data_IF_435977892980
#
_entry.id   IF_435977892980
#
_cell.length_a   1.000
_cell.length_b   1.000
_cell.length_c   1.000
_cell.angle_alpha   90.00
_cell.angle_beta   90.00
_cell.angle_gamma   90.00
#
_symmetry.space_group_name_H-M   'P 1'
#
loop_
_entity.id
_entity.type
_entity.pdbx_description
1 polymer ?
#
# COMPACT_ATOMS: atom_id res chain seq x y z
N UNK A 1 7.79 -18.93 -14.49
CA UNK A 1 6.99 -17.59 -13.94
C UNK A 1 7.46 -17.13 -14.26
N UNK A 2 6.88 -15.68 -14.82
CA UNK A 2 7.98 -14.33 -14.80
C UNK A 2 7.21 -13.63 -13.37
N UNK A 3 7.40 -13.58 -11.96
CA UNK A 3 7.37 -12.97 -11.13
C UNK A 3 7.60 -11.36 -11.64
N UNK A 4 6.64 -10.65 -12.52
CA UNK A 4 6.92 -9.15 -12.82
C UNK A 4 7.04 -8.53 -11.56
N UNK A 5 8.23 -7.63 -11.31
CA UNK A 5 8.72 -6.51 -10.53
C UNK A 5 7.43 -5.47 -10.36
N UNK A 6 6.50 -5.56 -9.39
CA UNK A 6 5.92 -4.11 -9.73
C UNK A 6 5.95 -3.04 -8.58
N UNK A 7 5.91 -2.04 -9.22
CA UNK A 7 6.15 -0.81 -8.29
C UNK A 7 4.34 0.40 -8.25
N UNK A 8 4.56 0.61 -6.70
CA UNK A 8 3.22 1.22 -6.69
C UNK A 8 3.24 1.59 -5.48
N UNK A 9 2.62 3.37 -5.65
CA UNK A 9 2.00 4.44 -5.05
C UNK A 9 0.96 4.08 -3.73
N UNK A 10 1.22 4.28 -2.41
CA UNK A 10 -0.07 3.96 -2.04
C UNK A 10 -0.21 4.86 -0.77
N UNK A 11 -1.49 5.44 -0.16
CA UNK A 11 -1.56 5.91 1.01
C UNK A 11 -2.03 5.51 1.90
N UNK A 12 -1.43 5.10 2.57
CA UNK A 12 -1.45 4.77 4.26
C UNK A 12 -3.11 4.67 5.11
N UNK A 13 -3.61 3.61 4.92
CA UNK A 13 -4.69 4.00 5.57
C UNK A 13 -5.42 3.62 6.62
N UNK A 14 -4.98 2.64 7.05
CA UNK A 14 -4.25 1.39 8.66
C UNK A 14 -3.42 0.96 8.37
N UNK A 15 -3.12 0.48 9.76
CA UNK A 15 -2.19 -0.26 9.73
C UNK A 15 -2.51 -1.84 11.03
N UNK A 16 -3.12 -2.82 10.66
CA UNK A 16 -3.87 -3.52 10.86
C UNK A 16 -3.14 -4.29 11.42
N UNK A 17 -2.12 -4.49 12.33
CA UNK A 17 -1.02 -5.50 12.70
C UNK A 17 0.53 -5.07 13.02
N UNK A 18 1.00 -5.20 13.93
CA UNK A 18 2.31 -4.22 14.30
C UNK A 18 2.97 -5.21 15.25
N UNK A 19 4.35 -6.05 15.57
CA UNK A 19 4.91 -6.67 16.15
C UNK A 19 6.41 -6.37 16.05
N UNK A 20 7.02 -6.44 16.71
CA UNK A 20 8.52 -6.51 16.39
C UNK A 20 9.05 -7.16 15.21
N UNK A 21 8.77 -7.85 14.80
CA UNK A 21 9.23 -8.98 13.92
C UNK A 21 8.20 -8.63 12.41
N UNK A 22 6.96 -8.32 12.34
CA UNK A 22 6.23 -7.69 11.15
C UNK A 22 5.50 -6.58 11.53
N UNK A 23 5.34 -6.20 10.54
CA UNK A 23 4.12 -4.55 10.48
C UNK A 23 3.58 -5.04 8.68
N UNK A 24 2.27 -5.05 9.62
CA UNK A 24 1.25 -4.86 7.76
C UNK A 24 0.21 -3.38 7.96
N UNK A 25 0.81 -3.18 6.90
CA UNK A 25 0.07 -1.72 6.28
C UNK A 25 -0.74 -1.86 4.95
N UNK A 26 -1.84 -1.49 5.77
CA UNK A 26 -2.82 -1.44 4.37
C UNK A 26 -3.17 0.43 3.76
N UNK A 27 -3.63 0.45 2.61
CA UNK A 27 -3.89 1.56 2.03
C UNK A 27 -4.29 1.47 0.70
N UNK A 28 -4.50 2.44 0.57
CA UNK A 28 -5.35 2.63 -1.06
C UNK A 28 -4.13 3.39 -2.05
N UNK A 29 -4.35 3.08 -3.32
CA UNK A 29 -3.15 3.55 -4.93
C UNK A 29 -3.55 4.80 -5.12
N UNK A 30 -2.10 5.29 -5.28
CA UNK A 30 -2.81 7.27 -5.56
C UNK A 30 -2.41 7.16 -6.98
N UNK A 31 -2.19 6.62 -7.98
CA UNK A 31 -1.90 6.28 -9.29
C UNK A 31 -3.12 7.43 -9.86
N UNK A 32 -3.06 8.34 -10.50
CA UNK A 32 -4.05 8.62 -11.63
C UNK A 32 -5.35 7.97 -12.40
N UNK A 33 -4.98 6.58 -12.79
CA UNK A 33 -5.18 5.62 -13.80
C UNK A 33 -5.32 4.31 -12.77
N UNK A 34 -4.46 4.01 -11.48
CA UNK A 34 -5.15 2.47 -11.38
C UNK A 34 -6.22 2.56 -10.89
N UNK A 35 -7.53 3.51 -10.22
CA UNK A 35 -8.66 3.62 -9.79
C UNK A 35 -9.62 3.11 -10.91
N UNK A 36 -9.35 3.70 -12.22
CA UNK A 36 -9.80 3.07 -13.34
C UNK A 36 -10.05 2.00 -14.03
N UNK A 37 -8.59 1.32 -14.15
CA UNK A 37 -8.83 -0.19 -14.72
C UNK A 37 -10.08 -0.96 -13.90
N UNK A 38 -11.36 -0.70 -14.66
CA UNK A 38 -12.68 -1.50 -15.09
C UNK A 38 -13.35 -2.17 -13.52
N UNK A 39 -13.60 -1.23 -12.54
CA UNK A 39 -14.97 -1.46 -11.46
C UNK A 39 -14.30 -2.01 -10.15
N UNK A 40 -13.60 -2.37 -9.83
CA UNK A 40 -12.34 -2.86 -9.11
C UNK A 40 -11.67 -1.82 -8.16
N UNK A 41 -12.53 -1.66 -7.05
CA UNK A 41 -11.59 -1.09 -5.76
C UNK A 41 -10.57 -1.74 -5.58
N UNK A 42 -9.35 -1.56 -5.51
CA UNK A 42 -8.23 -2.31 -4.74
C UNK A 42 -7.75 -1.60 -3.63
N UNK A 43 -6.94 -2.17 -2.47
CA UNK A 43 -5.95 -2.21 -1.73
C UNK A 43 -4.45 -2.77 -1.52
N UNK A 44 -3.97 -2.09 -1.49
CA UNK A 44 -2.37 -2.54 -1.47
C UNK A 44 -2.41 -2.75 0.22
N UNK A 45 -1.83 -3.96 0.49
CA UNK A 45 -1.14 -4.25 1.61
C UNK A 45 -0.38 -4.84 1.57
N UNK A 46 1.23 -4.49 2.45
CA UNK A 46 2.57 -4.87 2.74
C UNK A 46 2.63 -5.15 3.73
N UNK A 47 3.29 -6.00 3.83
CA UNK A 47 3.74 -6.95 5.39
C UNK A 47 5.37 -6.98 5.06
N UNK A 48 5.79 -6.33 5.94
CA UNK A 48 7.40 -6.44 5.87
C UNK A 48 7.82 -6.08 7.55
N UNK A 49 9.18 -6.55 8.13
CA UNK A 49 9.93 -6.16 9.04
C UNK A 49 9.74 -4.71 9.64
N UNK A 50 9.60 -4.66 10.70
CA UNK A 50 9.46 -3.31 11.15
C UNK A 50 11.13 -2.61 10.98
N UNK A 51 12.45 -3.16 10.88
CA UNK A 51 13.44 -2.71 10.95
C UNK A 51 14.03 -2.70 9.25
N UNK A 52 12.83 -2.81 8.53
CA UNK A 52 13.57 -3.09 7.04
C UNK A 52 12.44 -1.71 6.49
N UNK A 53 12.17 -1.00 7.35
CA UNK A 53 11.50 0.80 6.58
C UNK A 53 11.95 1.87 7.19
N UNK A 54 12.18 2.72 6.66
CA UNK A 54 12.99 3.73 7.05
C UNK A 54 12.05 5.04 8.21
N UNK A 55 10.89 4.83 8.24
CA UNK A 55 9.94 5.31 9.05
C UNK A 55 9.09 4.36 9.77
N UNK A 56 8.28 4.69 11.07
CA UNK A 56 7.39 3.66 11.65
C UNK A 56 6.07 4.18 10.37
N UNK A 57 5.23 3.11 9.97
CA UNK A 57 3.93 3.74 9.17
C UNK A 57 2.93 4.41 10.04
N UNK A 58 2.27 5.14 9.11
CA UNK A 58 1.09 6.13 9.61
C UNK A 58 0.19 6.52 8.79
N UNK A 59 -0.70 6.39 9.76
CA UNK A 59 -1.71 6.65 8.68
C UNK A 59 -2.04 7.98 8.13
N UNK A 60 -2.10 8.09 6.39
CA UNK A 60 -2.39 9.24 5.96
C UNK A 60 -0.45 9.43 5.41
N UNK A 61 -0.06 9.27 5.41
CA UNK A 61 1.38 8.70 4.73
C UNK A 61 1.20 8.24 3.59
N UNK A 62 2.65 8.41 2.37
CA UNK A 62 2.47 8.07 1.09
C UNK A 62 3.75 7.40 0.88
N UNK A 63 3.32 5.93 0.09
CA UNK A 63 4.52 4.84 0.57
C UNK A 63 4.66 4.62 -1.08
N UNK A 64 5.55 4.76 -1.27
CA UNK A 64 6.39 3.79 -2.71
C UNK A 64 6.55 2.39 -2.10
N UNK A 65 6.12 1.13 -2.87
CA UNK A 65 6.16 0.10 -2.59
C UNK A 65 6.70 -0.80 -4.05
N UNK A 66 7.74 -1.28 -4.27
CA UNK A 66 8.28 -1.72 -5.42
C UNK A 66 8.44 -3.65 -5.11
N UNK A 67 8.45 -4.44 -5.59
CA UNK A 67 8.15 -5.99 -5.33
C UNK A 67 7.30 -6.52 -6.00
N UNK A 68 7.56 -8.36 -5.85
CA UNK A 68 7.00 -9.18 -5.89
C UNK A 68 4.92 -9.07 -5.35
N UNK A 69 4.09 -8.78 -6.28
CA UNK A 69 3.21 -8.70 -5.53
C UNK A 69 1.89 -9.93 -5.69
N UNK A 70 1.32 -10.60 -4.60
CA UNK A 70 -0.18 -11.30 -4.94
C UNK A 70 -0.92 -10.43 -5.39
N UNK A 71 -2.19 -11.15 -5.74
CA UNK A 71 -3.50 -10.18 -6.06
C UNK A 71 -4.40 -11.69 -5.47
N UNK A 72 -5.17 -11.24 -4.57
CA UNK A 72 -6.24 -12.10 -4.40
C UNK A 72 -7.45 -11.34 -4.85
N UNK A 73 -8.42 -11.58 -5.29
CA UNK A 73 -10.30 -11.48 -5.10
C UNK A 73 -10.72 -11.56 -3.82
N UNK A 74 -11.75 -10.75 -2.95
CA UNK A 74 -12.37 -10.87 -2.23
C UNK A 74 -13.50 -10.32 -2.72
N UNK A 75 -14.52 -11.06 -3.04
CA UNK A 75 -16.22 -11.09 -3.02
C UNK A 75 -16.70 -10.57 -1.54
N UNK A 76 -16.98 -8.78 -2.29
CA UNK A 76 -18.32 -8.11 -0.99
C UNK A 76 -19.34 -8.49 -1.80
N UNK A 77 -20.27 -8.20 -0.99
CA UNK A 77 -22.35 -8.86 -1.23
C UNK A 77 -22.26 -8.13 -2.32
N UNK A 78 -21.68 -6.61 -2.95
CA UNK A 78 -22.47 -5.90 -4.20
C UNK A 78 -20.73 -5.63 -4.74
N UNK A 79 -19.89 -6.08 -4.95
CA UNK A 79 -18.55 -5.46 -5.63
C UNK A 79 -17.40 -7.04 -5.33
N UNK A 80 -16.15 -6.86 -6.16
CA UNK A 80 -15.38 -7.53 -6.22
C UNK A 80 -14.54 -6.52 -5.95
N UNK A 81 -13.53 -6.91 -5.00
CA UNK A 81 -12.24 -5.94 -4.38
C UNK A 81 -11.08 -6.83 -4.70
N UNK A 82 -10.05 -6.05 -5.18
CA UNK A 82 -8.46 -7.18 -5.34
C UNK A 82 -7.70 -6.36 -3.97
N UNK A 83 -7.09 -7.51 -3.41
CA UNK A 83 -6.24 -7.41 -2.47
C UNK A 83 -4.65 -7.55 -3.51
N UNK A 84 -4.35 -6.56 -3.31
CA UNK A 84 -2.13 -6.26 -4.18
C UNK A 84 -1.45 -6.76 -2.49
N UNK A 85 -0.89 -8.25 -2.41
CA UNK A 85 0.03 -7.95 -1.33
C UNK A 85 1.56 -7.90 -1.63
N UNK A 86 2.20 -7.33 -0.83
CA UNK A 86 3.28 -7.20 -0.84
C UNK A 86 3.87 -8.07 0.10
N UNK A 87 4.61 -9.21 0.15
CA UNK A 87 5.37 -9.57 1.48
C UNK A 87 7.20 -9.78 0.97
N UNK A 88 7.56 -9.03 2.32
CA UNK A 88 9.33 -8.36 2.23
C UNK A 88 9.22 -8.21 0.77
N UNK A 89 8.75 -6.85 0.06
CA UNK A 89 8.89 -6.46 -1.03
C UNK A 89 10.95 -6.17 -1.27
N UNK A 90 10.66 -5.95 -1.71
CA UNK A 90 12.24 -5.85 -2.72
C UNK A 90 12.81 -4.07 -2.18
N UNK A 91 11.93 -2.97 -2.33
CA UNK A 91 12.28 -1.46 -1.88
C UNK A 91 10.68 -0.98 -1.61
N UNK A 92 11.15 -0.67 0.08
CA UNK A 92 10.01 0.06 0.52
C UNK A 92 10.46 2.12 0.67
N UNK A 93 9.46 2.88 0.18
CA UNK A 93 10.38 4.83 0.84
C UNK A 93 9.25 4.85 1.03
N UNK A 94 9.01 5.98 2.40
CA UNK A 94 7.58 7.16 2.72
C UNK A 94 8.31 8.11 1.80
N UNK A 95 7.30 8.81 0.91
CA UNK A 95 7.03 9.81 0.53
C UNK A 95 6.67 10.69 0.79
N UNK A 96 7.41 12.17 0.98
CA UNK A 96 6.16 13.14 1.27
C UNK A 96 4.93 13.32 0.90
N UNK A 97 4.25 14.36 0.73
CA UNK A 97 2.94 14.53 -0.14
C UNK A 97 3.31 15.35 -1.02
N UNK A 98 3.24 15.50 -2.26
CA UNK A 98 3.61 16.14 -3.68
C UNK A 98 3.07 17.33 -3.52
N UNK A 99 1.93 17.76 -2.58
CA UNK A 99 1.31 19.02 -2.91
C UNK A 99 1.09 19.38 -1.66
N UNK A 100 0.86 20.73 -0.80
CA UNK A 100 0.46 21.41 -0.17
C UNK A 100 -1.08 21.15 0.28
N UNK A 101 -1.99 20.47 0.19
CA UNK A 101 -3.29 20.06 0.52
C UNK A 101 -2.77 18.90 0.86
N UNK A 102 -2.43 18.29 0.06
CA UNK A 102 -2.00 16.82 1.22
C UNK A 102 -0.99 16.67 2.47
N UNK A 103 -0.37 17.58 2.91
CA UNK A 103 0.21 18.10 3.89
C UNK A 103 -0.67 18.10 5.00
N UNK A 104 -1.80 19.07 5.00
CA UNK A 104 -2.66 19.10 6.01
C UNK A 104 -3.34 18.09 6.32
N UNK A 105 -3.28 17.02 5.94
CA UNK A 105 -4.31 15.81 6.12
C UNK A 105 -2.73 14.92 7.11
N UNK A 106 -1.70 14.83 6.89
CA UNK A 106 -1.04 14.34 7.25
C UNK A 106 -0.34 14.83 8.70
N UNK A 107 -1.00 16.49 9.02
CA UNK A 107 -0.82 17.13 10.33
C UNK A 107 -2.14 16.92 10.76
N UNK A 108 -3.54 17.24 10.62
CA UNK A 108 -4.53 17.09 11.84
C UNK A 108 -4.93 16.17 12.03
#
# INVERSE_FOLDING_TARGET
MNLAVHEEQMRVTSIPYKSPSMVIISGVPLKKNSYKANSSRYYITIKINPDSIPVHPVQGQHWLVKGKRVIEEMESDDYVMQQHTYESPQRVACRLPETGEQLIHLLA
#
